data_IF_666242412948
#
_entry.id   IF_666242412948
#
_cell.length_a   1.000
_cell.length_b   1.000
_cell.length_c   1.000
_cell.angle_alpha   90.00
_cell.angle_beta   90.00
_cell.angle_gamma   90.00
#
_symmetry.space_group_name_H-M   'P 1'
#
loop_
_entity.id
_entity.type
_entity.pdbx_description
1 polymer ?
#
# COMPACT_ATOMS: atom_id res chain seq x y z
N UNK A 1 18.09 -17.26 -39.43
CA UNK A 1 17.51 -16.44 -39.03
C UNK A 1 17.11 -15.67 -37.57
N UNK A 2 17.30 -16.80 -36.98
CA UNK A 2 16.95 -16.55 -35.38
C UNK A 2 18.47 -15.95 -34.52
N UNK A 3 19.72 -16.26 -34.98
CA UNK A 3 20.73 -16.26 -34.56
C UNK A 3 21.36 -14.85 -34.08
N UNK A 4 20.83 -13.87 -34.97
CA UNK A 4 20.90 -12.32 -34.70
C UNK A 4 20.48 -11.74 -33.72
N UNK A 5 19.03 -12.06 -33.77
CA UNK A 5 18.27 -11.10 -32.66
C UNK A 5 17.90 -11.94 -31.18
N UNK A 6 18.22 -12.93 -30.85
CA UNK A 6 17.57 -14.13 -29.68
C UNK A 6 19.14 -13.94 -29.12
N UNK A 7 19.46 -13.83 -27.48
CA UNK A 7 19.95 -14.19 -26.52
C UNK A 7 19.89 -15.99 -26.66
N UNK A 8 20.63 -16.46 -25.99
CA UNK A 8 21.11 -18.36 -26.09
C UNK A 8 20.35 -19.05 -24.95
N UNK A 9 19.61 -18.53 -23.98
CA UNK A 9 18.51 -18.87 -23.57
C UNK A 9 17.27 -18.77 -24.16
N UNK A 10 16.23 -17.64 -24.82
CA UNK A 10 15.60 -17.71 -25.02
C UNK A 10 15.78 -18.57 -26.99
N UNK A 11 16.73 -18.55 -27.03
CA UNK A 11 16.94 -19.84 -28.58
C UNK A 11 16.35 -21.21 -27.69
N UNK A 12 16.89 -21.47 -26.57
CA UNK A 12 16.47 -22.88 -25.95
C UNK A 12 15.00 -22.97 -25.93
N UNK A 13 14.73 -21.82 -25.09
CA UNK A 13 12.99 -21.89 -25.10
C UNK A 13 11.99 -22.15 -25.48
N UNK A 14 12.78 -21.11 -27.15
CA UNK A 14 11.78 -21.30 -28.32
C UNK A 14 12.08 -22.97 -29.27
N UNK A 15 13.13 -23.57 -28.93
CA UNK A 15 12.76 -24.70 -29.42
C UNK A 15 12.32 -25.67 -28.66
N UNK A 16 11.81 -25.64 -28.08
CA UNK A 16 11.08 -26.36 -26.83
C UNK A 16 9.75 -26.39 -26.85
N UNK A 17 9.13 -24.47 -27.87
CA UNK A 17 7.73 -24.93 -27.85
C UNK A 17 6.92 -25.50 -28.92
N UNK A 18 5.98 -26.49 -28.48
CA UNK A 18 5.57 -27.44 -29.15
C UNK A 18 4.80 -26.67 -30.57
N UNK A 19 5.44 -27.02 -31.77
CA UNK A 19 4.77 -26.58 -32.90
C UNK A 19 3.54 -27.36 -33.37
N UNK A 20 2.68 -26.62 -33.40
CA UNK A 20 0.89 -27.46 -34.05
C UNK A 20 1.51 -27.51 -34.94
N UNK A 21 0.71 -28.77 -35.70
CA UNK A 21 0.50 -29.87 -36.83
C UNK A 21 -0.48 -28.85 -37.87
N UNK A 22 -1.17 -28.22 -37.22
CA UNK A 22 -2.15 -27.79 -37.90
C UNK A 22 -1.86 -26.64 -38.32
N UNK A 23 -2.21 -26.29 -40.11
CA UNK A 23 -2.24 -25.00 -40.70
C UNK A 23 -2.95 -24.08 -40.81
N UNK A 24 -2.66 -23.38 -39.35
CA UNK A 24 -3.28 -21.90 -38.35
C UNK A 24 -2.84 -21.07 -38.79
N UNK A 25 -3.21 -19.79 -39.25
CA UNK A 25 -2.35 -18.66 -38.83
C UNK A 25 -1.73 -18.29 -37.70
N UNK A 26 -0.80 -17.87 -37.79
CA UNK A 26 -0.01 -17.82 -36.33
C UNK A 26 -0.87 -16.28 -35.47
N UNK A 27 -0.71 -16.55 -34.47
CA UNK A 27 -1.49 -15.94 -33.09
C UNK A 27 -0.60 -15.11 -31.97
N UNK A 28 -0.66 -14.24 -32.08
CA UNK A 28 0.25 -13.67 -30.39
C UNK A 28 -0.21 -14.25 -29.52
N UNK A 29 0.72 -14.77 -28.69
CA UNK A 29 -0.43 -15.02 -27.24
C UNK A 29 1.05 -14.45 -26.06
N UNK A 30 -0.17 -14.19 -25.44
CA UNK A 30 0.63 -13.84 -23.98
C UNK A 30 1.03 -15.14 -22.76
N UNK A 31 2.06 -15.53 -22.71
CA UNK A 31 2.39 -16.45 -21.41
C UNK A 31 2.14 -16.44 -20.15
N UNK A 32 1.71 -14.73 -19.36
CA UNK A 32 1.09 -14.54 -18.46
C UNK A 32 -0.42 -14.47 -18.32
N UNK A 33 -0.83 -15.04 -19.40
CA UNK A 33 -2.59 -15.20 -19.11
C UNK A 33 -3.42 -16.11 -19.59
N UNK A 34 -4.24 -16.61 -18.51
CA UNK A 34 -4.58 -18.28 -18.85
C UNK A 34 -5.37 -18.51 -20.54
N UNK A 35 -6.28 -17.15 -20.41
CA UNK A 35 -6.29 -17.38 -22.18
C UNK A 35 -5.46 -16.95 -22.94
N UNK A 36 -4.30 -16.73 -22.85
CA UNK A 36 -2.96 -16.40 -23.68
C UNK A 36 -3.58 -14.87 -24.16
N UNK A 37 -4.10 -14.06 -24.13
CA UNK A 37 -4.64 -12.61 -24.59
C UNK A 37 -3.68 -11.86 -23.98
N UNK A 38 -3.27 -10.79 -24.40
CA UNK A 38 -2.48 -9.47 -24.22
C UNK A 38 -3.21 -8.39 -23.62
N UNK A 39 -3.53 -7.66 -22.44
CA UNK A 39 -4.20 -6.78 -22.07
C UNK A 39 -3.38 -5.79 -21.16
N UNK A 40 -3.62 -4.65 -21.14
CA UNK A 40 -2.83 -3.83 -20.38
C UNK A 40 -2.82 -4.01 -19.12
N UNK A 41 -4.17 -4.22 -18.66
CA UNK A 41 -4.18 -5.10 -17.11
C UNK A 41 -2.73 -6.00 -16.97
N UNK A 42 -2.87 -7.17 -17.58
CA UNK A 42 -2.16 -8.17 -17.32
C UNK A 42 -0.43 -7.74 -17.23
N UNK A 43 -0.56 -6.76 -18.64
CA UNK A 43 0.99 -6.22 -18.87
C UNK A 43 1.41 -5.31 -17.96
N UNK A 44 0.67 -4.19 -17.47
CA UNK A 44 0.57 -2.98 -16.52
C UNK A 44 1.09 -4.10 -14.96
N UNK A 45 0.45 -5.22 -15.18
CA UNK A 45 0.39 -6.07 -13.58
C UNK A 45 2.09 -6.51 -13.69
N UNK A 46 2.41 -7.03 -14.59
CA UNK A 46 3.82 -7.86 -15.09
C UNK A 46 5.12 -6.73 -14.29
N UNK A 47 4.57 -5.82 -15.70
CA UNK A 47 6.05 -4.75 -15.43
C UNK A 47 5.82 -3.97 -13.98
N UNK A 48 4.61 -3.95 -12.89
CA UNK A 48 5.04 -3.86 -11.68
C UNK A 48 5.79 -4.97 -10.88
N UNK A 49 5.30 -6.36 -10.79
CA UNK A 49 5.98 -7.16 -10.33
C UNK A 49 7.08 -7.15 -10.69
N UNK A 50 7.73 -7.23 -11.67
CA UNK A 50 9.40 -6.87 -12.01
C UNK A 50 9.90 -5.34 -11.57
N UNK A 51 9.36 -4.11 -11.50
CA UNK A 51 10.10 -3.47 -11.15
C UNK A 51 10.24 -3.17 -9.64
N UNK A 52 8.95 -3.98 -9.33
CA UNK A 52 8.73 -4.22 -7.49
C UNK A 52 9.09 -5.75 -7.22
N UNK A 53 9.81 -6.20 -7.13
CA UNK A 53 9.80 -7.99 -6.85
C UNK A 53 9.68 -7.60 -5.55
N UNK A 54 10.84 -6.98 -4.75
CA UNK A 54 10.29 -7.00 -2.98
C UNK A 54 9.75 -6.00 -2.37
N UNK A 55 8.83 -5.53 -3.54
CA UNK A 55 7.40 -5.21 -2.55
C UNK A 55 6.73 -5.35 -2.71
N UNK A 56 5.86 -5.59 -1.72
CA UNK A 56 4.29 -6.79 -1.38
C UNK A 56 3.39 -6.25 -2.20
N UNK A 57 3.35 -7.52 -2.87
CA UNK A 57 2.05 -7.65 -3.69
C UNK A 57 0.78 -7.45 -2.51
N UNK A 58 -0.01 -6.49 -2.98
CA UNK A 58 -1.35 -6.55 -2.44
C UNK A 58 -1.66 -7.56 -1.72
N UNK A 59 -1.04 -7.53 -0.13
CA UNK A 59 -0.82 -9.44 0.73
C UNK A 59 -2.69 -9.03 0.83
N UNK A 60 -3.26 -10.69 0.97
CA UNK A 60 -4.45 -11.06 1.29
C UNK A 60 -4.82 -10.74 2.49
N UNK A 61 -4.34 -10.02 3.40
CA UNK A 61 -4.11 -9.61 4.45
C UNK A 61 -4.68 -7.78 4.27
N UNK A 62 -3.93 -7.34 2.98
CA UNK A 62 -4.25 -5.98 2.61
C UNK A 62 -5.68 -6.02 1.81
N UNK A 63 -6.05 -6.88 1.41
CA UNK A 63 -7.40 -7.05 0.89
C UNK A 63 -8.54 -7.33 1.74
N UNK A 64 -7.97 -8.26 3.23
CA UNK A 64 -9.28 -8.33 4.17
C UNK A 64 -9.56 -6.67 4.72
N UNK A 65 -8.17 -6.22 5.13
CA UNK A 65 -8.56 -4.96 5.67
C UNK A 65 -9.32 -3.80 4.76
N UNK A 66 -9.16 -3.98 3.70
CA UNK A 66 -10.01 -2.79 2.39
C UNK A 66 -11.18 -3.23 2.15
N UNK A 67 -11.17 -4.43 2.27
CA UNK A 67 -12.78 -5.15 2.31
C UNK A 67 -13.38 -4.96 3.65
N UNK A 68 -12.62 -5.03 4.81
CA UNK A 68 -13.66 -4.71 6.36
C UNK A 68 -14.06 -2.83 6.22
N UNK A 69 -12.62 -2.28 6.09
CA UNK A 69 -13.05 -0.79 6.33
C UNK A 69 -14.12 -0.35 5.22
N UNK A 70 -14.15 -0.74 3.93
CA UNK A 70 -15.41 -0.52 2.88
C UNK A 70 -16.91 -0.73 3.72
N UNK A 71 -16.82 -1.83 4.26
CA UNK A 71 -17.97 -2.43 4.54
C UNK A 71 -18.47 -1.58 5.83
N UNK A 72 -17.60 -0.96 6.79
CA UNK A 72 -17.80 -0.22 8.16
C UNK A 72 -18.89 1.53 7.85
N UNK A 73 -19.64 1.46 8.65
CA UNK A 73 -20.32 2.87 8.89
C UNK A 73 -19.73 4.13 9.05
N UNK A 74 -18.61 4.47 8.38
CA UNK A 74 -17.74 5.34 8.08
C UNK A 74 -18.55 6.47 7.11
N UNK A 75 -18.38 7.60 7.72
CA UNK A 75 -18.42 8.95 6.68
C UNK A 75 -17.42 9.03 5.50
N UNK A 76 -17.79 9.32 3.99
CA UNK A 76 -17.17 9.29 2.97
C UNK A 76 -15.91 9.85 2.88
N UNK A 77 -15.90 11.18 3.77
CA UNK A 77 -14.42 11.68 3.94
C UNK A 77 -13.64 10.79 4.75
N UNK A 78 -13.80 10.14 5.37
CA UNK A 78 -12.90 9.17 6.58
C UNK A 78 -12.59 8.20 5.56
N UNK A 79 -13.57 7.34 4.84
CA UNK A 79 -12.98 6.46 4.18
C UNK A 79 -11.47 6.53 2.80
N UNK A 80 -12.17 7.79 1.96
CA UNK A 80 -11.21 8.68 1.24
C UNK A 80 -9.86 9.39 1.89
N UNK A 81 -9.67 9.20 3.28
CA UNK A 81 -8.57 9.73 3.98
C UNK A 81 -7.88 8.15 4.42
N UNK A 82 -8.46 7.67 4.84
CA UNK A 82 -7.71 6.58 5.39
C UNK A 82 -7.33 5.74 4.63
N UNK A 83 -7.37 5.30 2.98
CA UNK A 83 -7.08 4.52 2.04
C UNK A 83 -5.93 5.35 1.76
N UNK A 84 -5.78 6.60 1.56
CA UNK A 84 -4.42 7.20 0.70
C UNK A 84 -3.27 7.05 2.28
N UNK A 85 -4.03 7.43 3.14
CA UNK A 85 -3.09 7.12 4.62
C UNK A 85 -2.49 5.65 4.63
N UNK A 86 -3.25 4.68 4.39
CA UNK A 86 -2.54 3.07 4.44
C UNK A 86 -1.56 3.05 3.46
N UNK A 87 -1.81 3.80 2.29
CA UNK A 87 -1.03 3.29 1.27
C UNK A 87 0.32 4.67 0.95
N UNK A 88 0.63 5.16 2.06
CA UNK A 88 1.84 6.28 2.35
C UNK A 88 1.34 7.57 1.53
N UNK A 89 0.47 7.34 1.11
CA UNK A 89 0.20 8.68 0.34
C UNK A 89 -0.12 10.02 0.03
N UNK A 90 -0.21 10.03 2.03
CA UNK A 90 -0.66 11.64 2.42
C UNK A 90 0.85 12.49 2.14
N UNK A 91 0.38 13.68 2.18
CA UNK A 91 1.48 14.69 1.93
C UNK A 91 2.04 14.48 3.55
N UNK A 92 2.69 13.46 4.36
CA UNK A 92 3.88 13.56 4.95
C UNK A 92 5.24 14.10 5.62
N UNK A 93 5.30 14.84 5.81
CA UNK A 93 6.82 16.02 5.70
C UNK A 93 7.95 14.75 5.59
N UNK A 94 8.09 14.10 5.93
CA UNK A 94 9.31 12.77 5.13
C UNK A 94 8.63 12.08 3.83
N UNK A 95 7.55 12.29 3.59
CA UNK A 95 7.26 12.03 2.33
C UNK A 95 7.70 13.57 1.24
N UNK A 96 7.27 14.70 1.41
CA UNK A 96 7.47 15.65 0.92
C UNK A 96 8.54 16.25 0.66
N UNK A 97 9.75 15.77 1.56
CA UNK A 97 10.77 15.87 1.82
C UNK A 97 11.78 15.15 0.47
N UNK A 98 11.09 13.54 0.37
CA UNK A 98 11.58 12.86 -0.53
C UNK A 98 11.06 13.20 -2.11
N UNK A 99 9.81 14.15 -2.42
CA UNK A 99 9.43 14.78 -3.22
C UNK A 99 10.02 16.43 -3.56
N UNK A 100 11.10 16.63 -2.68
CA UNK A 100 11.79 18.33 -2.56
C UNK A 100 10.99 19.36 -2.71
N UNK A 101 9.51 18.64 -2.23
CA UNK A 101 8.54 20.43 -1.95
C UNK A 101 9.31 20.77 -0.49
N UNK A 102 9.23 20.51 0.59
CA UNK A 102 9.98 21.04 1.58
C UNK A 102 11.24 20.96 2.06
N UNK A 103 12.08 21.90 2.87
CA UNK A 103 13.48 21.30 3.35
C UNK A 103 13.64 20.72 4.00
N UNK A 104 12.79 20.81 5.13
CA UNK A 104 12.84 19.53 6.32
C UNK A 104 11.58 18.78 6.46
N UNK A 105 11.81 17.25 7.03
CA UNK A 105 10.51 16.57 7.30
C UNK A 105 10.61 16.86 8.82
N UNK A 106 11.35 17.73 9.46
CA UNK A 106 10.33 17.58 11.12
C UNK A 106 9.22 17.83 11.43
N UNK A 107 8.57 16.87 12.28
CA UNK A 107 7.24 17.08 12.98
C UNK A 107 7.03 18.28 13.31
N UNK A 108 5.69 19.26 12.65
CA UNK A 108 5.19 20.23 13.34
C UNK A 108 5.07 20.27 14.65
N UNK A 109 4.40 19.41 14.65
CA UNK A 109 3.87 19.12 16.30
C UNK A 109 4.92 18.88 17.63
N UNK A 110 5.77 18.53 17.23
CA UNK A 110 6.99 17.83 18.23
C UNK A 110 8.17 18.39 18.24
N UNK A 111 8.11 19.04 16.69
CA UNK A 111 9.62 19.75 16.79
C UNK A 111 11.03 18.93 16.59
N UNK A 112 11.35 17.23 16.57
CA UNK A 112 12.14 16.92 17.21
C UNK A 112 11.98 15.37 16.60
N UNK A 113 11.30 14.86 15.57
CA UNK A 113 11.47 13.83 14.70
C UNK A 113 11.08 14.23 13.13
N UNK A 114 11.56 13.19 12.46
CA UNK A 114 11.16 12.81 11.14
C UNK A 114 9.78 12.46 11.26
N UNK A 115 8.67 13.46 10.01
CA UNK A 115 7.18 13.21 10.48
C UNK A 115 6.42 12.15 9.56
N UNK A 116 7.34 10.65 10.00
CA UNK A 116 6.40 9.43 8.99
C UNK A 116 4.87 9.40 9.45
N UNK A 117 4.79 8.58 8.59
CA UNK A 117 3.02 7.94 8.80
C UNK A 117 2.70 7.76 10.45
N UNK A 118 3.90 6.86 10.87
CA UNK A 118 3.71 6.39 12.29
C UNK A 118 4.19 7.39 13.01
N UNK A 119 5.08 8.76 12.75
CA UNK A 119 4.89 9.95 13.72
C UNK A 119 4.02 10.38 13.88
N UNK A 120 3.59 10.76 12.77
CA UNK A 120 2.11 11.30 12.59
C UNK A 120 0.90 10.95 13.36
N UNK A 121 0.21 9.83 13.14
CA UNK A 121 -0.51 9.26 13.67
C UNK A 121 -0.03 8.70 15.02
N UNK A 122 0.77 8.38 15.75
CA UNK A 122 1.17 7.75 16.76
C UNK A 122 2.46 7.44 17.78
N UNK A 123 3.24 8.10 17.46
CA UNK A 123 4.65 8.46 17.90
C UNK A 123 4.84 9.89 18.15
N UNK A 124 4.16 10.80 17.38
CA UNK A 124 4.26 12.21 18.31
C UNK A 124 3.99 12.66 19.46
N UNK A 125 5.20 13.27 20.32
CA UNK A 125 4.46 13.15 21.99
C UNK A 125 3.11 14.07 21.89
N UNK A 126 2.31 14.66 21.13
CA UNK A 126 1.37 15.35 21.24
C UNK A 126 0.14 14.56 21.53
N UNK A 127 0.37 13.44 20.01
CA UNK A 127 -0.29 12.65 19.97
C UNK A 127 -0.64 11.22 20.84
N UNK A 128 1.00 10.93 21.07
CA UNK A 128 1.06 10.16 21.99
C UNK A 128 0.13 10.65 23.74
N UNK A 129 0.40 11.32 23.96
CA UNK A 129 -1.03 12.23 24.91
C UNK A 129 -2.28 11.63 24.90
N UNK A 130 -2.80 11.71 23.73
CA UNK A 130 -4.42 11.90 23.33
C UNK A 130 -4.17 10.00 23.68
N UNK A 131 -3.77 9.40 22.45
CA UNK A 131 -4.08 7.88 22.84
C UNK A 131 -3.78 7.30 24.30
N UNK A 132 -2.71 8.04 25.26
CA UNK A 132 -2.69 7.09 26.23
C UNK A 132 -4.06 7.47 27.27
N UNK A 133 -5.10 8.60 26.35
CA UNK A 133 -6.10 8.54 27.40
C UNK A 133 -7.26 7.91 26.57
N UNK A 134 -7.29 7.19 26.05
CA UNK A 134 -8.15 6.35 25.30
C UNK A 134 -8.06 5.35 25.74
N UNK A 135 -9.01 4.26 25.49
CA UNK A 135 -8.76 3.00 25.68
C UNK A 135 -7.92 2.31 24.45
N UNK A 136 -7.83 2.65 23.02
CA UNK A 136 -6.47 1.93 22.24
C UNK A 136 -4.80 2.40 23.16
N UNK A 137 -5.00 3.52 23.79
CA UNK A 137 -3.57 3.67 24.28
C UNK A 137 -2.77 2.07 24.58
N UNK A 138 -3.31 1.30 25.08
CA UNK A 138 -2.71 0.12 25.68
C UNK A 138 -2.23 -1.11 24.04
N UNK A 139 -3.11 -0.66 23.31
CA UNK A 139 -3.18 -1.59 22.27
C UNK A 139 -2.71 -0.74 20.87
N UNK A 140 -2.17 0.17 21.02
CA UNK A 140 -1.09 1.16 20.12
C UNK A 140 0.16 0.83 20.84
N UNK A 141 0.26 0.72 22.32
CA UNK A 141 1.88 0.58 22.64
C UNK A 141 3.04 -0.18 21.58
N UNK A 142 2.38 -1.34 21.34
CA UNK A 142 3.12 -2.49 20.91
C UNK A 142 3.36 -2.13 19.19
N UNK A 143 2.47 -1.84 18.58
CA UNK A 143 2.74 -1.69 17.52
C UNK A 143 2.71 0.54 17.07
N UNK A 144 3.05 1.42 17.53
CA UNK A 144 2.90 2.51 17.34
C UNK A 144 4.18 2.77 16.60
N UNK A 145 5.33 2.11 16.42
CA UNK A 145 6.52 2.48 15.65
C UNK A 145 6.17 1.94 14.36
N UNK A 146 5.27 1.45 13.79
CA UNK A 146 4.77 0.16 12.30
C UNK A 146 4.13 1.73 11.64
N UNK A 147 4.22 1.62 10.40
CA UNK A 147 3.08 2.35 9.75
C UNK A 147 1.94 1.81 9.58
N UNK A 148 1.02 3.37 9.57
CA UNK A 148 -0.35 3.26 9.77
C UNK A 148 -1.35 2.43 9.07
N UNK A 149 -0.70 1.82 8.17
CA UNK A 149 -1.29 0.73 7.40
C UNK A 149 -1.21 -0.77 8.17
N UNK A 150 -0.14 -1.21 8.93
CA UNK A 150 0.21 -2.25 9.74
C UNK A 150 -0.51 -2.06 10.79
N UNK A 151 -0.56 -0.96 11.66
CA UNK A 151 -1.26 -0.87 12.97
C UNK A 151 -3.02 -0.91 12.59
N UNK A 152 -3.71 0.12 11.27
CA UNK A 152 -5.10 -0.31 10.77
C UNK A 152 -5.42 -2.18 10.66
N UNK A 153 -4.08 -2.69 9.74
CA UNK A 153 -4.34 -4.26 9.97
C UNK A 153 -4.54 -4.75 11.13
N UNK A 154 -3.48 -4.75 11.76
CA UNK A 154 -3.48 -5.30 13.50
C UNK A 154 -4.81 -5.37 13.83
N UNK A 155 -5.19 -3.61 13.95
CA UNK A 155 -6.25 -3.10 14.81
C UNK A 155 -7.63 -4.00 13.50
N UNK A 156 -7.97 -4.14 13.01
CA UNK A 156 -8.92 -5.09 12.36
C UNK A 156 -9.45 -6.08 13.53
N UNK A 157 -8.33 -6.65 13.64
CA UNK A 157 -8.13 -8.26 14.19
C UNK A 157 -8.45 -8.11 16.21
N UNK A 158 -8.01 -7.03 16.66
CA UNK A 158 -7.98 -6.30 18.36
C UNK A 158 -9.55 -6.03 18.34
N UNK A 159 -9.73 -5.48 17.71
CA UNK A 159 -10.92 -4.25 18.09
C UNK A 159 -12.32 -4.65 17.42
N UNK A 160 -13.73 -4.28 17.78
CA UNK A 160 -14.81 -4.31 17.30
C UNK A 160 -15.14 -3.40 15.83
N UNK A 161 -15.97 -3.72 15.26
CA UNK A 161 -16.26 -2.42 14.20
C UNK A 161 -16.63 -1.18 14.54
N UNK A 162 -17.00 -0.79 16.07
CA UNK A 162 -16.83 0.15 16.32
C UNK A 162 -16.06 0.69 16.30
N UNK A 163 -15.41 0.29 17.61
CA UNK A 163 -13.70 0.93 18.03
C UNK A 163 -12.57 1.19 16.94
N UNK A 164 -13.22 0.08 15.60
CA UNK A 164 -12.28 0.69 14.80
C UNK A 164 -12.55 1.86 13.96
N UNK A 165 -14.02 1.97 13.79
CA UNK A 165 -14.77 3.00 13.45
C UNK A 165 -14.14 4.41 14.07
N UNK A 166 -13.98 4.14 15.47
CA UNK A 166 -13.39 5.36 16.15
C UNK A 166 -12.20 5.60 15.93
N UNK A 167 -11.44 4.25 15.75
CA UNK A 167 -9.92 4.38 15.60
C UNK A 167 -10.06 5.46 14.28
N UNK A 168 -10.51 5.12 13.30
CA UNK A 168 -10.86 5.43 12.09
C UNK A 168 -10.92 7.60 11.83
N UNK A 169 -11.95 7.85 12.53
CA UNK A 169 -12.30 8.95 13.08
C UNK A 169 -11.36 9.66 14.07
N UNK A 170 -10.62 9.28 14.49
CA UNK A 170 -9.57 9.92 15.88
C UNK A 170 -8.52 10.17 14.84
N UNK A 171 -7.86 8.97 14.17
CA UNK A 171 -6.94 9.27 13.04
C UNK A 171 -7.28 9.99 11.85
N UNK A 172 -8.43 10.52 11.67
CA UNK A 172 -9.14 11.92 10.79
C UNK A 172 -8.47 12.98 11.73
N UNK A 173 -9.33 13.27 13.20
CA UNK A 173 -9.37 14.00 13.19
C UNK A 173 -7.84 14.57 13.68
N UNK A 174 -6.84 13.77 14.18
CA UNK A 174 -5.70 13.98 14.44
C UNK A 174 -4.81 14.77 12.82
N UNK A 175 -5.19 14.01 11.62
CA UNK A 175 -4.79 14.34 10.62
C UNK A 175 -4.84 15.77 10.21
N UNK A 176 -6.31 16.28 10.44
CA UNK A 176 -7.40 17.74 10.05
C UNK A 176 -6.25 18.78 11.38
N UNK A 177 -6.78 18.54 12.41
CA UNK A 177 -5.51 19.34 13.45
C UNK A 177 -4.35 19.95 12.75
N UNK A 178 -3.00 18.70 12.07
CA UNK A 178 -1.80 19.47 11.90
C UNK A 178 -2.29 19.95 10.51
N UNK A 179 -2.96 19.96 9.54
CA UNK A 179 -3.15 20.56 7.97
C UNK A 179 -3.84 21.49 8.35
N UNK A 180 -4.43 22.47 9.20
CA UNK A 180 -5.73 23.28 9.04
C UNK A 180 -4.45 24.55 9.03
#
# INVERSE_FOLDING_TARGET
MLDHFLISADKTAILFIPVSWSEGQDSLRCHYDKMGEFNVKSGYRLALLEKFKDSASFSSSQHRLWNSMWNLNLPPKVRVFIWPAGLNALPFLDNLWKWNVVQSPSCNGCGTHIESSSHAFFRCKVVQKFWNETSFGRLLFGVRNLPILVVLQFMTSQVDSVEFELLCLVAQAIWDNRNV
#
